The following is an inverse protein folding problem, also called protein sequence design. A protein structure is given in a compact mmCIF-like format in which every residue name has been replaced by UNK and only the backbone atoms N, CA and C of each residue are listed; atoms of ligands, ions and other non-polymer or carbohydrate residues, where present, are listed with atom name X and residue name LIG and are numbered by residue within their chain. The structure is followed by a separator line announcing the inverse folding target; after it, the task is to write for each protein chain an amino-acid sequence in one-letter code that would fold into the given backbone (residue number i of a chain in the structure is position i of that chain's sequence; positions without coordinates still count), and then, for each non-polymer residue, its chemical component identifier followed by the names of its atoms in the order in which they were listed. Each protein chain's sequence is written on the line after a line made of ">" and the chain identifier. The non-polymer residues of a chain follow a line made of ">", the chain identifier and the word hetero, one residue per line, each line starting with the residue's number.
data_IF_473733722321
#
_entry.id   IF_473733722321
#
_cell.length_a   1.000
_cell.length_b   1.000
_cell.length_c   1.000
_cell.angle_alpha   90.00
_cell.angle_beta   90.00
_cell.angle_gamma   90.00
#
_symmetry.space_group_name_H-M   'P 1'
#
loop_
_entity.id
_entity.type
_entity.pdbx_description
1 polymer ?
#
# COMPACT_ATOMS: atom_id res chain seq x y z
N UNK A 1 -8.26 1.49 9.34
CA UNK A 1 -7.69 2.11 8.72
C UNK A 1 -7.18 2.19 7.52
N UNK A 2 -6.01 1.92 6.99
CA UNK A 2 -5.32 1.93 5.75
C UNK A 2 -6.34 0.51 5.34
N UNK A 3 -5.85 -0.57 5.94
CA UNK A 3 -6.29 -1.42 5.24
C UNK A 3 -7.84 -2.46 4.52
N UNK A 4 -8.30 -1.73 5.78
CA UNK A 4 -10.48 -1.53 5.19
C UNK A 4 -10.44 -0.78 3.96
N UNK A 5 -9.54 0.80 4.14
CA UNK A 5 -9.53 1.56 2.47
C UNK A 5 -8.90 1.14 1.29
N UNK A 6 -8.09 0.07 1.58
CA UNK A 6 -7.52 -0.75 0.64
C UNK A 6 -8.52 -1.93 0.30
N UNK A 7 -9.27 -2.42 0.98
CA UNK A 7 -10.10 -3.63 0.54
C UNK A 7 -11.64 -3.08 -0.22
N UNK A 8 -11.97 -2.04 0.42
CA UNK A 8 -12.80 -1.43 -0.27
C UNK A 8 -12.39 -0.80 -1.43
N UNK A 9 -11.12 -0.24 -1.59
CA UNK A 9 -10.88 0.05 -3.28
C UNK A 9 -10.80 -1.26 -3.97
N UNK A 10 -10.15 -2.43 -3.45
CA UNK A 10 -10.47 -3.82 -4.63
C UNK A 10 -11.60 -4.39 -4.84
N UNK A 11 -12.62 -3.52 -3.88
CA UNK A 11 -13.83 -4.24 -4.38
C UNK A 11 -14.18 -3.54 -5.48
N UNK A 12 -14.06 -2.01 -5.77
CA UNK A 12 -14.07 -1.27 -6.52
C UNK A 12 -13.27 -1.53 -7.89
N UNK A 13 -12.44 -2.05 -7.80
CA UNK A 13 -10.94 -2.53 -9.03
C UNK A 13 -10.65 -3.96 -8.13
N UNK A 14 -11.25 -4.81 -9.58
CA UNK A 14 -11.15 -6.30 -9.21
C UNK A 14 -9.69 -6.64 -9.26
N UNK A 15 -9.42 -5.67 -10.19
CA UNK A 15 -7.69 -6.21 -11.02
C UNK A 15 -6.74 -5.73 -9.76
N UNK A 16 -6.86 -5.52 -8.97
CA UNK A 16 -6.03 -5.11 -7.51
C UNK A 16 -5.75 -6.33 -6.96
N UNK A 17 -4.65 -6.96 -7.00
CA UNK A 17 -3.72 -7.94 -6.04
C UNK A 17 -3.54 -7.19 -4.91
N UNK A 18 -4.06 -7.94 -3.39
CA UNK A 18 -3.28 -7.29 -2.61
C UNK A 18 -2.52 -7.98 -1.87
N UNK A 19 -1.35 -7.99 -1.78
CA UNK A 19 -0.33 -8.78 -0.64
C UNK A 19 -0.37 -8.44 0.36
N UNK A 20 -0.86 -9.25 1.95
CA UNK A 20 -0.14 -8.55 3.18
C UNK A 20 1.15 -9.18 3.47
N UNK A 21 1.67 -8.36 4.11
CA UNK A 21 3.30 -9.02 4.77
C UNK A 21 3.62 -8.43 6.01
N UNK A 22 3.57 -9.33 7.58
CA UNK A 22 3.69 -8.70 8.59
C UNK A 22 5.18 -8.14 9.20
N UNK A 23 5.55 -7.26 9.04
CA UNK A 23 6.98 -6.64 8.86
C UNK A 23 7.48 -6.90 10.20
N UNK A 24 6.98 -6.80 11.17
CA UNK A 24 7.21 -7.63 12.46
C UNK A 24 8.20 -8.38 12.75
N UNK A 25 7.62 -9.41 11.66
CA UNK A 25 8.27 -10.53 11.62
C UNK A 25 9.65 -10.16 10.96
N UNK A 26 10.00 -9.58 10.22
CA UNK A 26 11.20 -9.59 9.46
C UNK A 26 11.38 -7.83 8.83
N UNK A 27 11.67 -7.15 10.23
CA UNK A 27 11.36 -5.69 9.95
C UNK A 27 13.03 -5.09 8.93
N UNK A 28 14.41 -6.13 8.86
CA UNK A 28 15.57 -6.09 7.89
C UNK A 28 14.88 -6.29 6.44
N UNK A 29 14.36 -6.92 6.29
CA UNK A 29 13.32 -6.84 4.87
C UNK A 29 12.19 -5.84 4.37
N UNK A 30 11.69 -5.06 5.34
CA UNK A 30 11.02 -4.09 4.88
C UNK A 30 12.36 -2.71 4.67
N UNK A 31 12.87 -2.79 6.02
CA UNK A 31 14.18 -1.80 5.22
C UNK A 31 14.91 -2.04 4.18
N UNK A 32 15.49 -2.57 3.69
CA UNK A 32 15.59 -3.29 2.28
C UNK A 32 15.31 -2.79 1.60
N UNK A 33 13.90 -3.04 1.52
CA UNK A 33 12.81 -2.44 0.48
C UNK A 33 12.70 -1.11 0.62
N UNK A 34 13.01 -0.25 1.41
CA UNK A 34 12.67 1.19 1.37
C UNK A 34 11.74 1.84 2.17
N UNK A 35 10.81 0.50 2.97
CA UNK A 35 9.53 0.63 3.58
C UNK A 35 10.78 1.43 5.08
N UNK A 36 10.77 2.78 5.60
CA UNK A 36 11.26 3.30 7.26
C UNK A 36 10.00 3.51 7.78
N UNK A 37 8.63 3.40 7.36
CA UNK A 37 7.86 3.99 8.67
C UNK A 37 6.36 3.15 8.03
N UNK A 38 5.74 2.84 9.10
CA UNK A 38 4.65 1.80 9.02
C UNK A 38 3.51 2.70 9.33
N UNK A 39 1.93 2.63 8.77
CA UNK A 39 1.44 1.49 7.91
C UNK A 39 1.99 2.07 6.61
N UNK A 40 2.54 1.42 5.24
CA UNK A 40 2.72 1.75 3.91
C UNK A 40 2.29 0.77 3.27
N UNK A 41 2.31 0.94 1.81
CA UNK A 41 2.05 0.17 0.58
C UNK A 41 2.79 0.55 -0.72
N UNK A 42 3.19 -0.57 -0.97
CA UNK A 42 4.41 -0.70 -2.23
C UNK A 42 3.43 -1.14 -3.41
N UNK A 43 3.54 -0.74 -4.42
CA UNK A 43 3.15 -0.70 -5.72
C UNK A 43 4.25 -0.30 -6.85
N UNK A 44 4.20 -1.47 -7.93
CA UNK A 44 5.44 -1.49 -8.59
C UNK A 44 6.70 -0.68 -8.41
N UNK A 45 7.18 -0.85 -7.35
CA UNK A 45 8.56 -0.35 -6.85
C UNK A 45 8.37 1.15 -6.23
N UNK A 46 7.28 1.59 -6.19
CA UNK A 46 6.67 2.54 -5.41
C UNK A 46 6.48 2.65 -4.45
N UNK A 47 6.47 3.50 -3.28
CA UNK A 47 5.76 3.39 -1.55
C UNK A 47 5.27 4.71 -1.54
N UNK A 48 4.39 4.45 -0.43
CA UNK A 48 3.49 5.20 -0.09
C UNK A 48 3.68 4.93 1.71
N UNK A 49 3.98 5.78 2.63
CA UNK A 49 4.48 5.64 4.12
C UNK A 49 3.84 6.71 4.34
N UNK A 50 3.32 6.68 5.73
CA UNK A 50 2.42 7.54 7.01
C UNK A 50 1.73 7.17 7.26
N UNK A 51 1.78 7.87 8.68
CA UNK A 51 1.04 7.49 9.70
C UNK A 51 -0.55 7.57 9.81
N UNK A 52 -1.35 8.32 8.77
CA UNK A 52 -2.37 7.88 8.45
C UNK A 52 -2.47 7.99 6.73
N UNK A 53 -3.15 6.82 6.44
CA UNK A 53 -3.34 6.60 4.66
C UNK A 53 -4.60 6.12 4.11
N UNK A 54 -5.02 7.37 4.44
CA UNK A 54 -7.05 7.58 4.16
C UNK A 54 -7.49 6.66 2.22
N UNK A 55 -8.65 6.55 2.21
CA UNK A 55 -8.99 6.32 0.95
C UNK A 55 -8.00 7.06 -0.23
N UNK A 56 -8.98 8.15 -0.06
CA UNK A 56 -8.32 8.83 -1.23
C UNK A 56 -6.52 9.04 -1.24
N UNK A 57 -5.97 9.18 -0.70
CA UNK A 57 -4.48 8.73 -0.68
C UNK A 57 -3.94 7.45 -1.22
N UNK A 58 -4.47 6.45 -0.71
CA UNK A 58 -4.06 5.40 -1.40
C UNK A 58 -4.42 5.16 -2.43
N UNK A 59 -5.73 5.85 -2.97
CA UNK A 59 -6.58 5.83 -4.65
C UNK A 59 -5.09 6.53 -5.04
N UNK A 60 -5.15 7.64 -5.01
CA UNK A 60 -4.02 9.01 -5.90
C UNK A 60 -2.87 8.02 -5.89
N UNK A 61 -2.42 7.52 -5.15
CA UNK A 61 -0.66 6.66 -5.33
C UNK A 61 -1.04 5.67 -6.29
N UNK A 62 -2.38 4.48 -6.32
CA UNK A 62 -2.33 3.65 -6.86
C UNK A 62 -2.72 4.05 -8.49
N UNK A 63 -3.60 5.21 -8.83
CA UNK A 63 -3.24 6.07 -9.66
C UNK A 63 -2.14 6.29 -10.49
N UNK A 64 -1.26 6.69 -9.68
CA UNK A 64 0.11 7.23 -10.20
C UNK A 64 1.14 5.74 -10.62
N UNK A 65 0.97 5.01 -10.11
CA UNK A 65 1.73 3.72 -9.29
C UNK A 65 1.55 2.43 -10.85
N UNK A 66 0.32 2.42 -11.02
CA UNK A 66 -0.29 1.18 -11.92
C UNK A 66 -1.73 0.64 -11.75
N UNK A 67 -2.79 1.53 -11.29
CA UNK A 67 -4.08 1.14 -11.56
C UNK A 67 -4.41 2.37 -12.73
N UNK A 68 -4.35 1.57 -13.87
CA UNK A 68 -5.34 2.46 -14.69
C UNK A 68 -6.65 3.12 -14.51
N UNK A 69 -6.80 4.14 -14.80
CA UNK A 69 -7.99 5.14 -14.60
C UNK A 69 -9.41 4.64 -15.61
#
# INVERSE_FOLDING_TARGET
>A
MAKKALYELAEEHPELNITEQEITAAPVAAWREGIRMIPALKCNGHILSGILLNKQAILNFLLKTGLKA
#
